data_IF_226149589221
#
_entry.id   IF_226149589221
#
_cell.length_a   1.000
_cell.length_b   1.000
_cell.length_c   1.000
_cell.angle_alpha   90.00
_cell.angle_beta   90.00
_cell.angle_gamma   90.00
#
_symmetry.space_group_name_H-M   'P 1'
#
loop_
_entity.id
_entity.type
_entity.pdbx_description
1 polymer ?
#
# COMPACT_ATOMS: atom_id res chain seq x y z
N UNK A 1 -1.28 17.41 -41.10
CA UNK A 1 -1.28 16.57 -39.15
C UNK A 1 -0.03 17.25 -39.17
N UNK A 2 0.81 17.69 -37.92
CA UNK A 2 1.96 17.34 -37.31
C UNK A 2 2.81 15.68 -36.93
N UNK A 3 3.93 15.84 -36.50
CA UNK A 3 4.18 14.21 -36.49
C UNK A 3 4.04 14.12 -34.29
N UNK A 4 3.51 15.05 -34.24
CA UNK A 4 3.48 14.98 -33.07
C UNK A 4 2.05 14.94 -32.73
N UNK A 5 1.29 15.10 -32.98
CA UNK A 5 -0.09 14.82 -32.89
C UNK A 5 -0.70 13.99 -34.10
N UNK A 6 0.26 13.27 -34.78
CA UNK A 6 -0.22 11.84 -35.34
C UNK A 6 0.16 10.98 -34.26
N UNK A 7 1.20 10.86 -33.57
CA UNK A 7 1.42 10.22 -32.30
C UNK A 7 0.67 10.01 -31.12
N UNK A 8 0.49 11.40 -30.78
CA UNK A 8 -0.58 12.10 -29.52
C UNK A 8 -1.71 11.08 -30.07
N UNK A 9 -2.27 10.93 -30.88
CA UNK A 9 -3.78 10.47 -31.53
C UNK A 9 -3.76 8.46 -32.00
N UNK A 10 -2.83 8.30 -32.36
CA UNK A 10 -2.95 6.80 -32.36
C UNK A 10 -2.20 6.20 -31.09
N UNK A 11 -1.45 6.86 -30.01
CA UNK A 11 -1.34 6.27 -28.66
C UNK A 11 -2.53 6.65 -27.66
N UNK A 12 -3.71 7.20 -27.92
CA UNK A 12 -5.17 7.43 -27.36
C UNK A 12 -5.61 5.95 -28.19
N UNK A 13 -5.55 5.94 -29.53
CA UNK A 13 -6.61 4.98 -29.87
C UNK A 13 -5.87 4.15 -31.48
N UNK A 14 -4.94 2.96 -31.37
CA UNK A 14 -4.38 2.70 -32.16
C UNK A 14 -5.36 2.53 -33.44
N UNK A 15 -6.58 2.16 -33.76
CA UNK A 15 -6.81 1.92 -34.68
C UNK A 15 -7.96 3.09 -35.29
N UNK A 16 -7.60 4.41 -34.95
CA UNK A 16 -8.18 5.68 -35.81
C UNK A 16 -7.81 5.55 -37.07
N UNK A 17 -9.06 6.04 -37.69
CA UNK A 17 -8.84 5.74 -39.25
C UNK A 17 -9.61 7.14 -40.13
N UNK A 18 -9.05 7.91 -39.07
CA UNK A 18 -9.60 9.23 -39.84
C UNK A 18 -8.75 9.35 -40.84
N UNK A 19 -8.64 9.89 -42.01
CA UNK A 19 -8.09 10.29 -43.21
C UNK A 19 -6.68 11.33 -43.05
N UNK A 20 -6.67 12.20 -42.18
CA UNK A 20 -5.73 12.78 -41.78
C UNK A 20 -4.30 11.56 -40.79
N UNK A 21 -4.54 10.99 -40.07
CA UNK A 21 -4.10 10.17 -39.74
C UNK A 21 -3.14 9.04 -40.87
N UNK A 22 -4.32 8.28 -41.73
CA UNK A 22 -4.06 7.26 -42.18
C UNK A 22 -3.19 7.74 -43.58
N UNK A 23 -3.37 9.17 -43.95
CA UNK A 23 -2.31 10.24 -44.63
C UNK A 23 -0.54 10.07 -43.65
N UNK A 24 -0.78 10.81 -42.76
CA UNK A 24 0.34 10.24 -42.23
C UNK A 24 1.34 9.15 -42.19
N UNK A 25 0.36 8.29 -41.87
CA UNK A 25 1.01 6.63 -41.68
C UNK A 25 1.60 6.50 -43.05
N UNK A 26 1.30 7.02 -44.27
CA UNK A 26 1.41 6.46 -45.39
C UNK A 26 2.67 6.95 -45.80
N UNK A 27 2.88 9.21 -45.11
CA UNK A 27 3.67 9.95 -45.73
C UNK A 27 4.99 9.23 -45.46
N UNK A 28 5.54 8.00 -44.32
CA UNK A 28 6.99 7.38 -43.99
C UNK A 28 6.87 6.44 -43.19
N UNK A 29 8.02 5.87 -44.03
CA UNK A 29 8.02 4.01 -43.36
C UNK A 29 8.39 4.05 -41.57
N UNK A 30 8.76 5.28 -40.91
CA UNK A 30 8.95 5.09 -39.85
C UNK A 30 7.30 5.34 -39.07
N UNK A 31 6.65 6.31 -39.69
CA UNK A 31 5.62 6.40 -39.42
C UNK A 31 4.36 5.17 -39.41
N UNK A 32 4.58 4.65 -40.63
CA UNK A 32 3.94 3.11 -40.90
C UNK A 32 4.22 2.14 -39.62
N UNK A 33 5.84 1.79 -39.15
CA UNK A 33 6.21 1.38 -39.09
C UNK A 33 5.72 0.96 -37.14
N UNK A 34 6.04 2.37 -36.10
CA UNK A 34 5.33 3.54 -35.26
C UNK A 34 3.84 3.02 -35.29
N UNK A 35 2.75 2.87 -35.91
CA UNK A 35 1.37 2.66 -36.10
C UNK A 35 0.93 1.01 -35.88
N UNK A 36 2.14 0.18 -37.11
CA UNK A 36 1.95 -0.88 -36.65
C UNK A 36 2.25 -2.19 -35.33
N UNK A 37 3.30 -1.41 -35.08
CA UNK A 37 4.02 -1.82 -33.94
C UNK A 37 2.90 -1.31 -32.22
N UNK A 38 2.40 -0.27 -32.61
CA UNK A 38 0.80 0.29 -31.60
C UNK A 38 -0.33 -1.03 -31.53
N UNK A 39 -0.23 -1.04 -33.01
CA UNK A 39 -1.67 -2.48 -33.45
C UNK A 39 -1.00 -3.15 -32.53
N UNK A 40 -0.14 -4.07 -32.99
CA UNK A 40 1.25 -5.17 -32.33
C UNK A 40 0.46 -5.53 -30.83
N UNK A 41 0.97 -4.11 -30.33
CA UNK A 41 1.12 -3.84 -28.63
C UNK A 41 -0.64 -4.31 -28.23
N UNK A 42 -1.24 -3.09 -28.87
CA UNK A 42 -2.81 -3.37 -28.43
C UNK A 42 -3.37 -4.91 -28.87
N UNK A 43 -3.11 -5.52 -29.45
CA UNK A 43 -3.65 -7.31 -29.61
C UNK A 43 -3.07 -7.92 -28.67
N UNK A 44 -1.66 -7.35 -28.20
CA UNK A 44 -1.17 -8.19 -27.29
C UNK A 44 -1.51 -8.10 -25.11
N UNK A 45 -2.16 -7.03 -25.25
CA UNK A 45 -3.04 -6.23 -24.46
C UNK A 45 -4.25 -6.55 -24.06
N UNK A 46 -5.04 -6.63 -25.41
CA UNK A 46 -6.57 -7.25 -25.46
C UNK A 46 -6.22 -9.29 -24.96
N UNK A 47 -5.47 -9.19 -25.74
CA UNK A 47 -5.25 -11.34 -25.42
C UNK A 47 -4.89 -11.38 -23.81
N UNK A 48 -3.94 -10.23 -23.20
CA UNK A 48 -3.50 -10.34 -21.81
C UNK A 48 -4.60 -10.17 -20.74
N UNK A 49 -5.49 -9.11 -21.21
CA UNK A 49 -6.61 -8.68 -20.51
C UNK A 49 -8.03 -9.75 -20.54
N UNK A 50 -7.94 -10.84 -21.37
CA UNK A 50 -9.00 -11.78 -21.67
C UNK A 50 -8.89 -12.28 -20.59
N UNK A 51 -9.91 -12.69 -19.52
CA UNK A 51 -9.75 -13.39 -18.62
C UNK A 51 -11.20 -14.25 -18.85
N UNK A 52 -10.78 -15.60 -18.44
CA UNK A 52 -12.03 -16.58 -18.55
C UNK A 52 -13.60 -15.95 -17.17
N UNK A 53 -13.91 -15.63 -17.85
CA UNK A 53 -15.39 -15.68 -16.76
C UNK A 53 -15.84 -16.55 -16.50
N UNK A 54 -16.06 -17.14 -15.32
CA UNK A 54 -16.82 -17.76 -14.71
C UNK A 54 -18.21 -18.27 -15.05
N UNK A 55 -18.69 -18.99 -15.58
CA UNK A 55 -20.20 -19.17 -16.60
C UNK A 55 -21.53 -18.68 -15.40
N UNK A 56 -21.01 -18.79 -14.13
CA UNK A 56 -21.84 -18.51 -12.87
C UNK A 56 -21.99 -16.93 -12.53
N UNK A 57 -21.35 -15.94 -13.06
CA UNK A 57 -20.98 -15.32 -12.56
C UNK A 57 -21.89 -13.74 -12.54
N UNK A 58 -22.39 -14.13 -13.75
CA UNK A 58 -23.82 -13.07 -14.18
C UNK A 58 -24.46 -13.54 -13.02
N UNK A 59 -25.02 -14.68 -13.05
CA UNK A 59 -26.05 -15.56 -12.39
C UNK A 59 -25.83 -14.86 -10.61
N UNK A 60 -24.47 -15.04 -10.23
CA UNK A 60 -24.16 -14.67 -9.20
C UNK A 60 -24.76 -12.81 -8.39
N UNK A 61 -23.91 -12.58 -9.82
CA UNK A 61 -24.39 -11.13 -9.44
C UNK A 61 -25.87 -10.16 -9.21
N UNK A 62 -26.65 -11.01 -9.98
CA UNK A 62 -28.02 -10.87 -10.76
C UNK A 62 -28.77 -11.14 -8.95
N UNK A 63 -28.49 -12.57 -8.93
CA UNK A 63 -28.54 -13.09 -7.42
C UNK A 63 -28.67 -12.38 -5.90
N UNK A 64 -27.69 -11.92 -6.23
CA UNK A 64 -27.19 -10.85 -5.03
C UNK A 64 -27.59 -9.18 -4.95
N UNK A 65 -27.88 -9.00 -6.16
CA UNK A 65 -29.36 -8.08 -6.43
C UNK A 65 -30.77 -7.82 -6.24
N UNK A 66 -30.92 -8.79 -6.42
CA UNK A 66 -32.55 -9.23 -6.49
C UNK A 66 -33.12 -9.45 -5.33
N UNK A 67 -32.29 -9.79 -4.06
CA UNK A 67 -32.62 -9.74 -2.82
C UNK A 67 -33.82 -10.69 -2.78
N UNK A 68 -34.10 -11.42 -3.18
CA UNK A 68 -34.88 -12.78 -3.06
C UNK A 68 -34.26 -13.98 -2.10
N UNK A 69 -35.26 -13.45 -1.50
CA UNK A 69 -34.90 -15.00 -0.18
C UNK A 69 -34.84 -16.03 -0.61
N UNK A 70 -34.17 -17.46 -0.91
CA UNK A 70 -34.32 -18.41 -0.80
C UNK A 70 -35.81 -19.21 -0.04
N UNK A 71 -36.74 -19.89 -0.33
CA UNK A 71 -37.38 -20.37 0.24
C UNK A 71 -36.66 -21.30 0.84
N UNK A 72 -36.96 -21.42 2.52
CA UNK A 72 -35.89 -22.55 3.24
C UNK A 72 -36.30 -24.00 2.69
N UNK A 73 -35.22 -24.24 2.22
CA UNK A 73 -35.27 -25.77 1.96
C UNK A 73 -35.27 -26.46 3.32
N UNK A 74 -36.76 -27.45 3.79
CA UNK A 74 -37.07 -28.01 4.39
C UNK A 74 -36.02 -28.91 4.63
N UNK A 75 -35.40 -28.80 6.09
CA UNK A 75 -34.55 -30.57 6.09
C UNK A 75 -35.48 -30.87 7.52
N UNK A 76 -36.09 -31.76 6.79
CA UNK A 76 -36.72 -33.02 7.71
C UNK A 76 -35.31 -33.28 8.60
N UNK A 77 -35.78 -33.12 9.50
CA UNK A 77 -34.13 -33.82 10.74
C UNK A 77 -33.23 -32.67 11.48
N UNK A 78 -33.65 -31.70 11.49
CA UNK A 78 -32.66 -30.31 11.74
C UNK A 78 -32.56 -30.52 13.56
N UNK A 79 -33.64 -31.09 14.30
CA UNK A 79 -33.12 -31.13 15.24
C UNK A 79 -31.87 -32.21 15.85
N UNK A 80 -31.19 -32.71 15.20
CA UNK A 80 -30.66 -34.01 15.62
C UNK A 80 -28.87 -33.58 15.22
N UNK A 81 -28.95 -32.29 14.35
CA UNK A 81 -27.86 -31.22 13.72
C UNK A 81 -27.42 -30.37 14.95
N UNK A 82 -28.95 -29.68 15.03
CA UNK A 82 -28.47 -28.90 16.27
C UNK A 82 -27.79 -29.29 17.80
N UNK A 83 -28.76 -30.42 18.27
CA UNK A 83 -27.92 -31.08 19.12
C UNK A 83 -26.46 -31.42 19.35
N UNK A 84 -26.06 -32.33 17.94
CA UNK A 84 -24.32 -32.55 17.78
C UNK A 84 -23.61 -31.21 18.02
N UNK A 85 -24.17 -30.39 17.15
CA UNK A 85 -23.87 -28.82 17.13
C UNK A 85 -23.61 -27.95 18.31
N UNK A 86 -24.48 -28.24 19.13
CA UNK A 86 -24.31 -27.23 20.68
C UNK A 86 -23.36 -28.54 21.55
N UNK A 87 -23.34 -29.55 21.06
CA UNK A 87 -22.41 -30.85 22.26
C UNK A 87 -20.63 -30.12 21.43
N UNK A 88 -20.77 -30.23 20.37
CA UNK A 88 -19.54 -29.95 19.69
C UNK A 88 -18.84 -28.99 20.19
N UNK A 89 -19.39 -27.84 20.11
CA UNK A 89 -19.62 -26.29 20.51
C UNK A 89 -18.89 -25.81 21.84
N UNK A 90 -19.84 -26.77 22.90
CA UNK A 90 -19.43 -26.80 24.33
C UNK A 90 -18.20 -27.46 24.27
N UNK A 91 -17.99 -28.41 23.71
CA UNK A 91 -16.61 -29.12 23.74
C UNK A 91 -15.64 -28.13 23.55
N UNK A 92 -15.79 -27.60 21.76
CA UNK A 92 -14.36 -26.60 21.58
C UNK A 92 -14.77 -25.24 22.75
N UNK A 93 -15.51 -24.97 23.14
CA UNK A 93 -15.39 -24.23 24.22
C UNK A 93 -14.65 -24.38 25.70
N UNK A 94 -15.03 -25.81 25.91
CA UNK A 94 -14.81 -26.55 26.91
C UNK A 94 -12.82 -26.28 26.71
N UNK A 95 -12.40 -27.02 26.06
CA UNK A 95 -10.97 -27.55 25.56
C UNK A 95 -10.53 -26.02 24.81
N UNK A 96 -11.12 -25.11 24.29
CA UNK A 96 -10.71 -23.85 23.61
C UNK A 96 -10.44 -22.66 25.30
N UNK A 97 -11.45 -23.32 26.30
CA UNK A 97 -11.35 -22.32 27.30
C UNK A 97 -9.54 -23.46 28.04
N UNK A 98 -9.66 -24.27 27.90
CA UNK A 98 -8.29 -24.74 28.78
C UNK A 98 -7.10 -24.84 28.04
N UNK A 99 -7.10 -24.39 26.64
CA UNK A 99 -6.20 -24.21 26.10
C UNK A 99 -5.84 -22.67 25.96
N UNK A 100 -6.88 -21.82 26.17
CA UNK A 100 -6.86 -20.48 26.13
C UNK A 100 -6.91 -20.23 27.33
N UNK A 101 -5.04 -20.34 27.72
CA UNK A 101 -4.89 -19.79 29.14
C UNK A 101 -4.54 -18.36 28.22
N UNK A 102 -4.98 -17.11 29.04
CA UNK A 102 -5.35 -15.94 28.80
C UNK A 102 -3.71 -15.45 29.46
N UNK A 103 -2.50 -16.43 29.63
CA UNK A 103 -1.68 -16.35 29.79
C UNK A 103 -1.23 -15.74 28.60
N UNK A 104 -0.69 -14.76 28.10
CA UNK A 104 -0.28 -14.38 27.02
C UNK A 104 -0.15 -15.07 25.98
N UNK A 105 -1.40 -14.58 25.35
CA UNK A 105 -1.20 -13.20 24.37
C UNK A 105 -0.01 -12.42 24.60
N UNK A 106 0.92 -12.50 23.81
CA UNK A 106 2.05 -12.15 23.76
C UNK A 106 1.39 -10.47 23.55
N UNK A 107 1.75 -9.46 24.74
CA UNK A 107 0.83 -8.29 24.41
C UNK A 107 0.87 -7.63 23.38
N UNK A 108 0.04 -7.73 22.58
CA UNK A 108 -0.73 -7.17 21.27
C UNK A 108 -0.37 -5.37 22.07
N UNK A 109 0.48 -4.82 22.22
CA UNK A 109 0.95 -3.81 22.04
C UNK A 109 1.99 -4.15 20.95
N UNK A 110 1.05 -4.08 20.13
CA UNK A 110 1.77 -3.30 18.39
C UNK A 110 2.88 -2.95 18.81
N UNK A 111 4.17 -3.20 19.21
CA UNK A 111 4.83 -1.93 19.59
C UNK A 111 5.31 -1.76 17.92
N UNK A 112 4.83 -0.35 17.58
CA UNK A 112 4.60 0.09 16.26
C UNK A 112 6.31 0.02 16.04
N UNK A 113 7.36 0.23 16.47
CA UNK A 113 8.95 -0.06 16.46
C UNK A 113 8.86 -1.50 15.58
N UNK A 114 8.28 -2.57 16.01
CA UNK A 114 8.51 -3.91 15.74
C UNK A 114 7.99 -4.37 14.32
N UNK A 115 6.36 -3.42 14.26
CA UNK A 115 5.87 -3.28 13.04
C UNK A 115 6.68 -2.32 11.72
N UNK A 116 7.33 -1.54 12.15
CA UNK A 116 8.41 -0.89 11.13
C UNK A 116 9.55 -1.36 10.73
N UNK A 117 10.22 -2.12 11.92
CA UNK A 117 10.87 -3.26 11.18
C UNK A 117 10.62 -4.38 10.49
N UNK A 118 9.67 -5.15 10.46
CA UNK A 118 9.16 -5.90 10.05
C UNK A 118 8.24 -5.37 8.06
N UNK A 119 7.76 -4.19 8.44
CA UNK A 119 7.71 -3.06 7.11
C UNK A 119 8.79 -3.16 6.45
N UNK A 120 10.11 -2.63 6.78
CA UNK A 120 10.93 -1.67 6.35
C UNK A 120 11.61 -3.22 5.29
N UNK A 121 11.85 -4.52 6.40
CA UNK A 121 12.53 -5.68 5.73
C UNK A 121 11.54 -6.41 4.60
N UNK A 122 10.32 -6.36 4.22
CA UNK A 122 9.07 -6.38 3.19
C UNK A 122 9.69 -5.49 1.98
N UNK A 123 9.63 -4.17 2.50
CA UNK A 123 9.51 -3.51 1.28
C UNK A 123 11.23 -3.46 0.50
N UNK A 124 12.00 -3.49 1.25
CA UNK A 124 13.60 -3.52 1.32
C UNK A 124 14.27 -3.42 -0.47
N UNK A 125 13.35 -4.97 -1.03
CA UNK A 125 13.69 -5.61 -2.09
C UNK A 125 13.00 -4.56 -3.53
N UNK A 126 12.09 -3.81 -3.01
CA UNK A 126 11.06 -3.06 -4.05
C UNK A 126 11.99 -1.42 -3.91
N UNK A 127 12.09 -0.93 -2.86
CA UNK A 127 12.40 0.25 -2.12
C UNK A 127 14.22 1.12 -2.08
N UNK A 128 14.99 -0.59 -2.33
CA UNK A 128 16.73 -0.17 -2.10
C UNK A 128 17.19 0.38 -3.35
N UNK A 129 16.47 0.84 -4.28
CA UNK A 129 17.55 1.15 -5.85
C UNK A 129 16.18 2.48 -5.91
N UNK A 130 15.15 3.09 -5.35
CA UNK A 130 14.87 3.86 -5.83
C UNK A 130 15.61 5.14 -5.28
N UNK A 131 15.51 5.73 -6.12
CA UNK A 131 15.72 8.01 -6.33
C UNK A 131 14.56 8.56 -6.55
N UNK A 132 13.85 8.91 -6.50
CA UNK A 132 12.82 9.82 -6.97
C UNK A 132 13.57 11.08 -6.86
N UNK A 133 14.35 11.55 -6.24
CA UNK A 133 14.59 12.94 -5.79
C UNK A 133 13.73 13.72 -5.28
N UNK A 134 13.24 13.51 -4.50
CA UNK A 134 11.56 13.78 -3.72
C UNK A 134 12.33 15.13 -3.43
N UNK A 135 11.02 16.58 -3.47
CA UNK A 135 11.23 17.79 -3.28
C UNK A 135 11.24 18.17 -1.83
N UNK A 136 11.03 18.87 -1.42
CA UNK A 136 10.21 19.66 0.29
C UNK A 136 9.16 19.32 -0.01
N UNK A 137 8.66 20.10 -1.30
CA UNK A 137 7.39 20.31 -2.07
C UNK A 137 6.20 19.32 -2.05
N UNK A 138 6.82 18.27 -2.72
CA UNK A 138 6.90 16.77 -2.69
C UNK A 138 6.08 16.31 -1.00
N UNK A 139 7.32 16.19 -0.44
CA UNK A 139 6.72 15.68 0.86
C UNK A 139 6.36 16.64 1.61
N UNK A 140 5.78 17.65 1.48
CA UNK A 140 4.58 18.38 2.00
C UNK A 140 3.05 18.36 1.64
N UNK A 141 3.14 18.30 0.27
CA UNK A 141 2.19 17.94 -0.79
C UNK A 141 1.61 16.39 0.04
N UNK A 142 2.52 15.53 0.56
CA UNK A 142 1.73 14.07 1.07
C UNK A 142 1.78 14.23 2.29
N UNK A 143 2.33 15.08 3.22
CA UNK A 143 2.50 15.54 4.83
C UNK A 143 1.21 16.62 4.85
N UNK A 144 0.41 16.86 4.26
CA UNK A 144 -1.30 18.21 4.48
C UNK A 144 -2.26 17.13 4.40
N UNK A 145 -2.09 16.26 4.09
CA UNK A 145 -3.64 15.29 4.27
C UNK A 145 -3.31 15.04 5.39
N UNK A 146 -2.45 14.79 6.45
CA UNK A 146 -1.89 14.27 7.83
C UNK A 146 -1.98 15.44 9.01
N UNK A 147 -2.56 17.17 8.11
CA UNK A 147 -2.42 18.26 9.04
C UNK A 147 -1.11 18.55 8.96
N UNK A 148 -0.15 18.14 8.71
CA UNK A 148 1.02 18.88 9.03
C UNK A 148 1.78 19.19 7.92
N UNK A 149 2.96 19.79 8.26
CA UNK A 149 4.54 20.62 7.26
C UNK A 149 5.59 20.23 7.97
N UNK A 150 6.62 19.87 6.91
CA UNK A 150 8.01 20.16 7.51
C UNK A 150 8.59 21.53 7.01
N UNK A 151 9.05 22.27 7.37
CA UNK A 151 9.61 23.83 6.94
C UNK A 151 11.16 23.11 6.12
N UNK A 152 12.04 21.74 6.77
CA UNK A 152 13.10 21.44 6.45
C UNK A 152 13.82 20.20 6.55
N UNK A 153 14.20 19.56 5.50
CA UNK A 153 14.81 18.21 5.79
C UNK A 153 15.93 18.42 6.20
N UNK A 154 15.96 17.39 7.18
CA UNK A 154 17.73 16.81 7.72
C UNK A 154 18.68 16.16 6.63
N UNK A 155 17.95 15.35 5.15
CA UNK A 155 18.80 15.25 3.93
C UNK A 155 18.32 15.02 2.85
N UNK A 156 19.12 14.40 2.22
CA UNK A 156 18.05 14.02 0.39
C UNK A 156 17.06 12.87 0.85
N UNK A 157 16.13 13.04 0.12
CA UNK A 157 15.24 12.44 0.23
C UNK A 157 15.08 11.46 -1.16
N UNK A 158 14.90 10.00 -0.48
CA UNK A 158 15.23 8.96 -1.99
C UNK A 158 13.47 8.98 -2.34
N UNK A 159 13.08 9.00 -1.39
CA UNK A 159 11.33 7.89 -2.08
C UNK A 159 10.43 8.64 -0.84
N UNK A 160 9.89 8.92 -1.26
CA UNK A 160 8.13 9.46 -0.37
C UNK A 160 6.80 9.17 -1.01
N UNK A 161 6.36 8.17 -0.48
CA UNK A 161 5.13 7.68 -0.96
C UNK A 161 3.78 7.42 0.02
N UNK A 162 2.76 7.22 0.43
CA UNK A 162 2.03 6.49 0.85
C UNK A 162 1.69 5.17 1.23
N UNK A 163 1.86 4.42 2.53
CA UNK A 163 1.39 3.08 2.78
C UNK A 163 0.83 2.81 3.69
N UNK A 164 0.43 0.82 3.81
CA UNK A 164 -0.35 0.88 4.66
C UNK A 164 -0.03 0.26 5.89
N UNK A 165 0.66 1.13 7.11
CA UNK A 165 1.24 0.92 8.70
C UNK A 165 -0.06 0.16 9.18
N UNK A 166 0.29 -0.62 9.67
CA UNK A 166 -0.69 -1.24 10.60
C UNK A 166 -2.18 -1.11 10.11
N UNK A 167 -2.70 -1.22 8.89
CA UNK A 167 -4.07 -1.09 8.39
C UNK A 167 -4.32 0.47 8.20
N UNK A 168 -3.55 1.28 8.41
CA UNK A 168 -3.96 3.10 8.68
C UNK A 168 -2.92 3.50 7.49
N UNK A 169 -3.33 4.04 6.59
CA UNK A 169 -2.67 5.19 5.39
C UNK A 169 -1.54 5.87 6.15
N UNK A 170 -0.44 5.44 6.19
CA UNK A 170 0.57 6.60 6.26
C UNK A 170 1.81 6.89 5.81
N UNK A 171 2.66 7.99 5.90
CA UNK A 171 3.53 8.37 5.16
C UNK A 171 4.42 7.62 5.13
N UNK A 172 5.26 7.11 4.26
CA UNK A 172 6.79 6.76 4.22
C UNK A 172 7.83 6.98 3.18
N UNK A 173 8.71 7.14 4.38
CA UNK A 173 9.56 8.52 3.36
C UNK A 173 11.31 7.85 4.01
N UNK A 174 12.36 7.40 2.39
CA UNK A 174 13.36 6.99 2.50
C UNK A 174 14.21 8.24 2.45
N UNK A 175 14.80 8.50 3.22
CA UNK A 175 15.76 9.90 3.61
C UNK A 175 17.59 9.75 3.65
N UNK A 176 18.39 10.42 3.50
CA UNK A 176 19.99 10.20 3.47
C UNK A 176 20.00 10.86 4.78
N UNK A 177 21.08 10.42 5.80
CA UNK A 177 21.56 11.11 7.58
C UNK A 177 22.72 11.17 7.15
N UNK A 178 23.46 11.96 8.09
CA UNK A 178 24.99 11.79 8.06
C UNK A 178 25.60 10.21 8.60
N UNK A 179 24.51 9.36 9.29
CA UNK A 179 25.02 8.12 9.77
C UNK A 179 24.88 7.23 8.38
N UNK A 180 23.66 7.55 7.54
CA UNK A 180 23.49 6.68 6.50
C UNK A 180 21.67 6.48 5.96
N UNK A 181 21.32 6.21 5.39
CA UNK A 181 19.98 5.98 5.03
C UNK A 181 18.89 5.48 6.03
N UNK A 182 17.94 6.19 6.14
CA UNK A 182 16.57 5.85 7.12
C UNK A 182 15.84 6.17 6.26
N UNK A 183 14.83 4.77 6.89
CA UNK A 183 13.18 5.23 6.27
C UNK A 183 12.25 5.85 7.75
N UNK A 184 11.61 6.91 7.56
CA UNK A 184 10.81 7.17 8.60
C UNK A 184 8.87 7.40 8.03
N UNK A 185 8.68 6.67 8.82
CA UNK A 185 7.00 6.59 8.59
C UNK A 185 6.52 8.26 9.45
N UNK A 186 5.16 8.50 9.25
CA UNK A 186 4.13 9.26 10.17
C UNK A 186 2.88 8.44 9.97
N UNK A 187 3.03 8.03 11.01
CA UNK A 187 1.53 7.11 11.81
C UNK A 187 0.51 7.93 12.02
N UNK A 188 -0.89 7.54 11.79
CA UNK A 188 -1.81 8.55 12.55
C UNK A 188 -2.13 7.55 13.64
N UNK A 189 -1.64 6.97 14.52
CA UNK A 189 -1.47 6.41 15.80
C UNK A 189 -0.86 7.20 17.05
N UNK A 190 -1.42 7.75 17.76
CA UNK A 190 -0.52 8.26 19.13
C UNK A 190 0.09 6.82 19.45
N UNK A 191 1.34 7.17 19.79
CA UNK A 191 1.84 6.33 21.22
C UNK A 191 2.53 6.87 22.22
N UNK A 192 2.29 6.31 23.70
CA UNK A 192 2.35 6.52 24.57
C UNK A 192 3.28 6.63 25.22
N UNK A 193 4.10 6.73 24.76
CA UNK A 193 5.56 6.87 25.01
C UNK A 193 6.93 6.97 23.72
N UNK A 194 8.22 7.32 24.18
CA UNK A 194 9.37 6.48 23.24
C UNK A 194 9.86 5.72 23.77
N UNK A 195 9.55 4.39 22.12
CA UNK A 195 9.76 3.01 22.32
C UNK A 195 11.22 2.99 21.38
N UNK A 196 11.71 1.69 21.04
CA UNK A 196 12.65 1.48 20.45
C UNK A 196 12.37 -0.30 20.35
N UNK A 197 12.99 -0.78 19.14
CA UNK A 197 13.29 -1.85 18.81
C UNK A 197 14.17 -2.11 17.95
N UNK A 198 14.84 -3.72 18.09
CA UNK A 198 15.61 -3.61 17.08
C UNK A 198 16.03 -5.26 16.71
N UNK A 199 15.97 -5.45 15.91
CA UNK A 199 16.53 -7.14 14.92
C UNK A 199 18.00 -7.68 14.70
N UNK A 200 18.43 -8.47 13.78
CA UNK A 200 19.79 -8.71 13.28
C UNK A 200 20.15 -6.88 12.49
N UNK A 201 19.60 -6.50 11.65
CA UNK A 201 20.50 -5.67 10.77
C UNK A 201 19.55 -4.38 10.88
N UNK A 202 18.93 -4.06 11.64
CA UNK A 202 17.94 -3.00 12.44
C UNK A 202 17.73 -2.67 13.15
N UNK A 203 17.61 -1.06 13.70
CA UNK A 203 16.84 -0.39 14.78
C UNK A 203 15.86 0.27 14.26
N UNK A 204 15.06 0.75 15.26
CA UNK A 204 13.62 1.71 15.32
C UNK A 204 12.95 2.34 16.53
N UNK A 205 12.92 3.20 16.15
CA UNK A 205 12.71 4.57 17.11
C UNK A 205 11.08 4.95 16.66
N UNK A 206 10.37 4.84 18.06
CA UNK A 206 9.30 5.68 17.90
C UNK A 206 8.88 6.62 18.93
N UNK A 207 8.53 7.93 18.31
CA UNK A 207 8.42 9.06 19.37
C UNK A 207 7.24 9.52 18.97
N UNK A 208 6.50 9.67 19.66
CA UNK A 208 5.13 10.74 19.92
C UNK A 208 5.21 12.24 19.17
N UNK A 209 4.17 12.69 18.45
CA UNK A 209 4.50 13.94 17.79
C UNK A 209 2.10 13.71 17.79
N UNK A 210 2.02 14.60 18.90
CA UNK A 210 0.86 15.03 18.39
C UNK A 210 -0.18 13.80 18.86
N UNK A 211 -0.86 13.56 17.60
CA UNK A 211 -2.14 12.54 17.55
C UNK A 211 -1.80 11.51 16.94
N UNK A 212 -0.37 11.70 16.36
CA UNK A 212 0.36 10.32 15.55
C UNK A 212 1.72 10.19 16.24
N UNK A 213 2.25 9.42 15.40
CA UNK A 213 3.70 8.85 15.71
C UNK A 213 4.70 8.84 14.80
N UNK A 214 5.61 9.68 15.02
CA UNK A 214 7.19 9.73 14.07
C UNK A 214 7.99 8.22 14.43
N UNK A 215 7.85 7.37 13.13
CA UNK A 215 8.78 6.12 13.87
C UNK A 215 9.88 6.74 12.48
N UNK A 216 11.53 5.88 12.66
CA UNK A 216 12.11 6.12 12.06
C UNK A 216 13.06 4.61 12.54
N UNK A 217 13.29 4.21 11.12
CA UNK A 217 13.89 2.75 11.07
C UNK A 217 15.94 3.07 10.47
N UNK A 218 16.88 2.55 11.10
CA UNK A 218 17.84 2.80 10.61
C UNK A 218 18.73 1.33 10.36
N UNK A 219 19.86 1.54 10.38
CA UNK A 219 21.20 0.85 10.15
C UNK A 219 21.36 -0.31 12.13
N UNK A 220 21.35 -1.34 12.57
CA UNK A 220 21.34 -1.72 13.80
C UNK A 220 22.79 -0.57 14.43
N UNK A 221 22.31 -0.38 15.67
CA UNK A 221 23.23 0.18 16.61
C UNK A 221 23.53 2.01 16.15
N UNK A 222 22.70 2.02 14.88
CA UNK A 222 22.59 3.60 14.74
C UNK A 222 22.10 4.71 16.06
N UNK A 223 22.40 5.52 15.86
CA UNK A 223 21.60 6.23 17.23
C UNK A 223 20.43 7.24 16.41
N UNK A 224 19.21 7.40 16.30
CA UNK A 224 18.11 7.30 15.58
C UNK A 224 17.39 9.05 16.67
N UNK A 225 17.75 8.89 17.47
CA UNK A 225 17.15 10.65 18.36
C UNK A 225 17.47 11.66 18.07
N UNK A 226 18.73 11.62 17.21
CA UNK A 226 19.07 12.81 16.65
C UNK A 226 18.01 13.85 15.28
N UNK A 227 18.24 12.37 14.24
CA UNK A 227 17.59 12.60 13.05
C UNK A 227 16.04 12.88 13.48
N UNK A 228 15.32 12.27 14.33
CA UNK A 228 13.46 12.51 15.33
C UNK A 228 14.08 13.32 15.85
N UNK A 229 14.44 13.79 16.41
CA UNK A 229 14.16 15.88 17.36
C UNK A 229 14.61 16.32 15.81
N UNK A 230 15.23 16.21 15.15
CA UNK A 230 15.28 17.12 14.41
C UNK A 230 14.31 17.64 13.10
N UNK A 231 13.83 16.02 12.78
CA UNK A 231 12.69 16.05 11.86
C UNK A 231 11.69 16.67 12.76
N UNK A 232 10.84 16.44 14.05
CA UNK A 232 9.83 16.87 15.01
C UNK A 232 10.22 18.68 15.02
N UNK A 233 11.43 18.95 15.42
CA UNK A 233 11.78 20.44 15.47
C UNK A 233 11.04 21.25 14.19
N UNK A 234 11.33 20.17 13.08
CA UNK A 234 11.33 21.18 11.54
C UNK A 234 9.40 21.00 11.50
N UNK A 235 9.24 20.12 12.34
CA UNK A 235 7.42 19.52 11.90
C UNK A 235 6.79 20.69 12.36
N UNK A 236 5.82 21.15 11.39
CA UNK A 236 4.71 22.02 11.96
C UNK A 236 3.62 21.47 11.59
N UNK A 237 2.15 22.08 12.27
CA UNK A 237 0.95 21.20 12.31
C UNK A 237 0.49 22.84 11.88
N UNK A 238 -1.21 22.36 10.77
CA UNK A 238 -2.20 23.17 10.87
C UNK A 238 -2.98 22.94 11.64
N UNK A 239 -3.79 24.52 12.26
CA UNK A 239 -4.63 24.49 13.05
C UNK A 239 -5.67 24.47 12.66
#
# INVERSE_FOLDING_TARGET
MDELEFRRRLLADPHDNDPQVIACKLESVANKKFADELLQLDMQLEKALKVDVPDDLADRILFHQSGEEMPPKRFKNVWSYGLAASVAFAIGMYFGQANFNPTQLPPTATNLADIAIEHVNYEEKFVRNLNENATLQQVNAKLQPLGSEIKNLPGHVYYVNYCGFDGKPSLHMIMDTPQGKVTVFFVPTPSDGISNSTDNQSESLVMPIRDASLIIVGSKGENLMPVANEIKKNLTWEL
#
